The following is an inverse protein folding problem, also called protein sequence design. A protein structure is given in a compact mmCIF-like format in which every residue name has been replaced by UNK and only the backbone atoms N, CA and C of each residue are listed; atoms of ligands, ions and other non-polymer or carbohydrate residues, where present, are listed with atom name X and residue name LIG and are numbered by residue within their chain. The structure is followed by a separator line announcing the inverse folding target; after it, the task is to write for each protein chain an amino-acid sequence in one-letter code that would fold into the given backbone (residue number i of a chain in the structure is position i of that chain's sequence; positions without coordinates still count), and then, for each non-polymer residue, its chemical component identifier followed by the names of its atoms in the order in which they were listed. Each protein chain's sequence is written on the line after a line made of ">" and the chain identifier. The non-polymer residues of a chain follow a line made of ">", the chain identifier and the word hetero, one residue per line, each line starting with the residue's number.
data_IF_436671975086
#
_entry.id   IF_436671975086
#
_cell.length_a   1.000
_cell.length_b   1.000
_cell.length_c   1.000
_cell.angle_alpha   90.00
_cell.angle_beta   90.00
_cell.angle_gamma   90.00
#
_symmetry.space_group_name_H-M   'P 1'
#
loop_
_entity.id
_entity.type
_entity.pdbx_description
1 polymer ?
#
# COMPACT_ATOMS: atom_id res chain seq x y z
N UNK A 1 10.26 11.19 8.58
CA UNK A 1 11.08 10.66 9.91
C UNK A 1 11.32 8.99 9.47
N UNK A 2 10.56 8.17 9.53
CA UNK A 2 10.58 7.03 9.65
C UNK A 2 11.46 6.72 8.53
N UNK A 3 10.71 7.02 7.36
CA UNK A 3 11.77 6.40 5.59
C UNK A 3 12.84 6.93 5.54
N UNK A 4 12.38 8.42 6.27
CA UNK A 4 14.23 9.25 5.76
C UNK A 4 14.97 8.61 6.92
N UNK A 5 14.90 8.28 8.06
CA UNK A 5 15.86 7.90 8.87
C UNK A 5 17.03 6.00 8.49
N UNK A 6 15.50 5.56 8.15
CA UNK A 6 15.57 4.07 7.62
C UNK A 6 14.86 3.85 6.24
N UNK A 7 15.43 4.12 5.33
CA UNK A 7 15.07 4.04 3.73
C UNK A 7 14.44 2.55 3.57
N UNK A 8 15.41 1.44 3.84
CA UNK A 8 15.15 0.12 3.96
C UNK A 8 14.35 -0.27 4.73
N UNK A 9 13.67 0.15 6.05
CA UNK A 9 12.95 -0.32 6.46
C UNK A 9 10.87 -0.60 5.63
N UNK A 10 10.71 -1.93 6.13
CA UNK A 10 9.20 -2.22 5.46
C UNK A 10 8.32 -1.50 6.05
N UNK A 11 7.32 -1.22 5.60
CA UNK A 11 6.30 -0.70 6.24
C UNK A 11 4.87 -1.76 5.97
N UNK A 12 4.14 -2.46 7.16
CA UNK A 12 2.97 -2.58 6.56
C UNK A 12 1.95 -2.05 7.55
N UNK A 13 0.96 -1.05 6.66
CA UNK A 13 -0.11 -0.49 7.72
C UNK A 13 -1.29 -1.56 7.72
N UNK A 14 -1.73 -1.70 8.88
CA UNK A 14 -2.68 -2.07 9.35
C UNK A 14 -3.81 -1.65 10.34
N UNK A 15 -5.53 -1.78 9.38
CA UNK A 15 -6.07 -0.28 9.57
C UNK A 15 -7.28 -0.77 8.93
N UNK A 16 -8.70 -0.39 10.17
CA UNK A 16 -9.79 -0.21 9.53
C UNK A 16 -10.34 0.27 8.32
N UNK A 17 -9.21 1.19 7.83
CA UNK A 17 -9.86 2.25 6.75
C UNK A 17 -9.58 1.61 5.38
N UNK A 18 -10.13 1.95 4.23
CA UNK A 18 -10.18 1.65 3.07
C UNK A 18 -10.26 2.33 1.95
N UNK A 19 -10.52 3.36 2.51
CA UNK A 19 -11.37 4.88 1.36
C UNK A 19 -9.66 5.65 0.79
N UNK A 20 -10.01 5.95 -0.39
CA UNK A 20 -8.90 6.59 -1.10
C UNK A 20 -7.68 7.25 -0.78
N UNK A 21 -8.38 8.43 0.41
CA UNK A 21 -7.16 8.77 0.59
C UNK A 21 -6.23 8.54 1.72
N UNK A 22 -6.76 7.43 2.24
CA UNK A 22 -5.30 6.97 3.34
C UNK A 22 -4.48 5.72 2.29
N UNK A 23 -5.63 5.08 1.38
CA UNK A 23 -4.45 4.47 0.54
C UNK A 23 -3.50 4.81 -0.31
N UNK A 24 -3.93 6.52 -0.86
CA UNK A 24 -3.52 7.84 -1.63
C UNK A 24 -1.53 7.65 -0.70
N UNK A 25 -1.98 7.87 0.48
CA UNK A 25 -0.74 8.61 1.22
C UNK A 25 -0.64 7.34 1.88
N UNK A 26 -0.64 6.31 2.11
CA UNK A 26 -0.02 5.21 2.56
C UNK A 26 1.05 4.69 1.08
N UNK A 27 0.85 4.68 -0.22
CA UNK A 27 1.18 4.22 -1.47
C UNK A 27 2.54 5.48 -1.75
N UNK A 28 1.93 6.79 -1.51
CA UNK A 28 2.69 8.25 -1.46
C UNK A 28 4.00 8.08 -0.77
N UNK A 29 4.13 7.83 0.62
CA UNK A 29 5.10 7.70 1.86
C UNK A 29 5.61 6.13 1.50
N UNK A 30 5.51 5.36 0.74
CA UNK A 30 6.19 4.70 0.62
C UNK A 30 6.05 3.08 1.10
N UNK A 31 4.59 2.96 1.95
CA UNK A 31 4.10 1.72 2.08
C UNK A 31 4.34 0.30 1.47
N UNK A 32 5.27 -0.32 1.89
CA UNK A 32 5.39 -1.90 1.55
C UNK A 32 4.06 -3.07 1.21
N UNK A 33 2.97 -2.78 2.15
CA UNK A 33 1.82 -3.43 2.77
C UNK A 33 0.76 -2.93 2.77
N UNK A 34 -0.12 -3.27 2.56
CA UNK A 34 -1.95 -2.66 3.54
C UNK A 34 -2.60 -3.09 3.31
N UNK A 35 -3.35 -3.54 4.47
CA UNK A 35 -3.94 -4.34 5.35
C UNK A 35 -4.88 -4.07 6.09
N UNK A 36 -6.62 -4.63 6.14
CA UNK A 36 -7.61 -4.54 6.45
C UNK A 36 -7.40 -4.45 8.62
N UNK A 37 -7.53 -4.42 8.99
CA UNK A 37 -7.41 -4.63 10.69
C UNK A 37 -8.18 -6.15 11.12
N UNK A 38 -9.03 -6.12 10.08
CA UNK A 38 -10.00 -7.84 10.17
C UNK A 38 -9.18 -8.81 9.74
N UNK A 39 -8.00 -8.46 9.24
CA UNK A 39 -7.17 -9.70 8.39
C UNK A 39 -6.50 -10.37 9.37
N UNK A 40 -6.88 -11.99 8.77
CA UNK A 40 -6.27 -12.80 9.83
C UNK A 40 -5.08 -13.08 10.51
N UNK A 41 -4.50 -13.72 11.50
CA UNK A 41 -3.16 -14.13 12.00
C UNK A 41 -2.05 -14.10 10.69
N UNK A 42 -2.58 -15.25 10.33
CA UNK A 42 -1.90 -16.07 9.15
C UNK A 42 -1.84 -15.09 8.05
N UNK A 43 -2.88 -14.31 7.54
CA UNK A 43 -3.23 -13.09 6.41
C UNK A 43 -1.50 -12.04 6.71
N UNK A 44 -1.60 -11.88 7.90
CA UNK A 44 -0.77 -10.59 8.48
C UNK A 44 0.69 -11.61 8.60
N UNK A 45 0.93 -12.77 8.14
CA UNK A 45 2.25 -12.92 9.06
C UNK A 45 3.01 -13.06 7.29
N UNK A 46 1.90 -13.96 6.60
CA UNK A 46 2.24 -14.33 5.51
C UNK A 46 2.57 -12.69 4.40
N UNK A 47 1.64 -11.61 4.96
CA UNK A 47 2.05 -9.92 4.44
C UNK A 47 3.66 -10.00 5.00
N UNK A 48 3.93 -10.14 6.43
CA UNK A 48 5.17 -9.69 6.82
C UNK A 48 6.43 -10.59 6.03
N UNK A 49 6.39 -12.08 5.41
CA UNK A 49 7.21 -12.73 4.83
C UNK A 49 7.51 -12.02 3.26
N UNK A 50 6.17 -11.89 2.77
CA UNK A 50 6.26 -11.49 1.44
C UNK A 50 6.75 -9.76 1.25
N UNK A 51 6.55 -9.08 2.55
CA UNK A 51 7.31 -7.96 2.32
C UNK A 51 8.53 -7.73 2.30
N UNK A 52 9.02 -8.48 3.52
CA UNK A 52 10.08 -8.76 3.61
C UNK A 52 11.47 -9.44 2.82
N UNK A 53 10.49 -10.57 1.95
CA UNK A 53 11.19 -10.50 0.48
C UNK A 53 11.55 -9.73 -0.62
N UNK A 54 11.13 -8.23 -0.50
CA UNK A 54 10.75 -7.08 -1.44
C UNK A 54 9.60 -7.67 -2.42
N UNK A 55 8.54 -8.11 -1.86
CA UNK A 55 7.20 -8.35 -2.85
C UNK A 55 6.47 -7.00 -1.75
N UNK A 56 5.09 -7.36 -2.03
CA UNK A 56 4.12 -6.02 -1.84
C UNK A 56 2.89 -7.03 -1.30
N UNK A 57 2.39 -6.78 -0.26
CA UNK A 57 0.69 -7.32 0.10
C UNK A 57 -0.39 -6.39 -0.04
N UNK A 58 -1.52 -6.43 -0.67
CA UNK A 58 -2.33 -5.45 -0.48
C UNK A 58 -3.21 -6.58 0.16
N UNK A 59 -4.70 -6.23 0.47
CA UNK A 59 -5.86 -6.81 0.52
C UNK A 59 -7.04 -6.05 -0.91
N UNK A 60 -7.37 -7.49 -1.52
CA UNK A 60 -8.19 -7.70 -2.86
C UNK A 60 -8.99 -6.57 -3.19
N UNK A 61 -10.04 -5.96 -2.10
CA UNK A 61 -11.02 -5.01 -2.18
C UNK A 61 -9.76 -3.40 -2.24
N UNK A 62 -8.30 -3.50 -1.82
CA UNK A 62 -7.98 -2.31 -1.81
C UNK A 62 -7.40 -2.36 -3.37
N UNK A 63 -6.44 -3.33 -3.70
CA UNK A 63 -6.10 -3.94 -4.67
C UNK A 63 -6.55 -2.71 -5.98
N UNK A 64 -8.00 -3.25 -6.18
CA UNK A 64 -8.97 -2.39 -7.13
C UNK A 64 -8.62 -0.83 -7.21
N UNK A 65 -9.02 -0.06 -5.49
CA UNK A 65 -8.79 1.20 -5.76
C UNK A 65 -6.90 1.72 -5.90
N UNK A 66 -6.40 0.62 -5.57
CA UNK A 66 -5.07 1.04 -6.44
C UNK A 66 -4.75 0.99 -7.50
N UNK A 67 -5.21 0.14 -8.34
CA UNK A 67 -5.30 0.11 -9.96
C UNK A 67 -5.77 1.79 -10.40
N UNK A 68 -7.17 1.63 -9.73
CA UNK A 68 -7.88 3.03 -10.30
C UNK A 68 -6.95 4.51 -10.02
N UNK A 69 -6.44 4.48 -8.61
CA UNK A 69 -5.62 5.47 -8.77
C UNK A 69 -4.42 6.13 -9.58
N UNK A 70 -3.57 4.66 -9.70
CA UNK A 70 -2.74 4.84 -10.59
C UNK A 70 -3.19 4.98 -12.28
N UNK A 71 -4.07 4.64 -12.76
CA UNK A 71 -4.83 4.99 -13.76
C UNK A 71 -5.32 6.27 -14.23
N UNK A 72 -5.62 6.62 -13.06
CA UNK A 72 -6.39 8.28 -13.07
C UNK A 72 -4.99 9.54 -13.00
N UNK A 73 -3.71 8.83 -12.03
CA UNK A 73 -2.67 9.89 -12.44
C UNK A 73 -1.99 9.48 -13.33
N UNK A 74 -1.98 8.33 -14.10
CA UNK A 74 -1.34 8.11 -15.32
C UNK A 74 -1.82 8.88 -16.46
N UNK A 75 -3.66 9.37 -16.27
CA UNK A 75 -4.20 9.85 -17.49
C UNK A 75 -3.80 11.70 -17.23
N UNK A 76 -4.25 12.15 -15.77
CA UNK A 76 -3.54 13.23 -15.48
C UNK A 76 -2.63 13.64 -15.84
N UNK A 77 -1.57 12.99 -15.81
CA UNK A 77 0.11 13.25 -16.14
C UNK A 77 0.31 13.39 -17.77
N UNK A 78 -0.38 12.20 -18.05
CA UNK A 78 -0.35 12.45 -20.03
C UNK A 78 -1.17 13.08 -20.57
N UNK A 79 -1.48 14.48 -19.99
CA UNK A 79 -2.20 15.37 -20.26
C UNK A 79 -1.03 16.66 -20.98
N UNK A 80 -0.15 16.05 -21.79
CA UNK A 80 0.38 17.31 -22.69
C UNK A 80 0.61 16.51 -24.12
N UNK A 81 -0.52 16.56 -24.91
CA UNK A 81 -0.50 16.83 -26.23
C UNK A 81 -1.64 17.94 -26.68
#
# INVERSE_FOLDING_TARGET
>A
EVKEHYPDIKIIILTTFDDDEFIYSALKYGASGYLLKGASTEELYEAIKVVHQGGAMINPNIASKVFQIFSQMAKSNFSIA
#
